data_IF_863864610143
#
_entry.id   IF_863864610143
#
_cell.length_a   1.000
_cell.length_b   1.000
_cell.length_c   1.000
_cell.angle_alpha   90.00
_cell.angle_beta   90.00
_cell.angle_gamma   90.00
#
_symmetry.space_group_name_H-M   'P 1'
#
loop_
_entity.id
_entity.type
_entity.pdbx_description
1 polymer ?
#
# COMPACT_ATOMS: atom_id res chain seq x y z
N UNK A 1 71.73 19.66 19.96
CA UNK A 1 71.03 20.64 18.59
C UNK A 1 70.63 19.86 17.18
N UNK A 2 69.75 20.24 16.89
CA UNK A 2 68.76 19.40 15.52
C UNK A 2 67.74 18.79 16.29
N UNK A 3 66.32 19.62 16.24
CA UNK A 3 65.20 19.15 15.80
C UNK A 3 64.60 18.32 14.45
N UNK A 4 63.94 17.37 14.99
CA UNK A 4 63.24 16.76 13.97
C UNK A 4 62.05 17.49 13.46
N UNK A 5 62.06 17.69 12.20
CA UNK A 5 60.80 18.06 11.34
C UNK A 5 59.61 16.99 11.45
N UNK A 6 58.51 17.61 11.88
CA UNK A 6 56.86 16.87 11.67
C UNK A 6 56.39 18.09 10.88
N UNK A 7 56.02 18.17 9.68
CA UNK A 7 55.26 18.72 8.70
C UNK A 7 53.96 17.86 8.76
N UNK A 8 52.97 18.74 9.93
CA UNK A 8 51.24 18.02 9.76
C UNK A 8 50.62 19.16 8.87
N UNK A 9 50.54 17.91 7.43
CA UNK A 9 49.57 18.33 6.78
C UNK A 9 48.24 18.87 7.53
N UNK A 10 47.62 19.42 7.61
CA UNK A 10 46.12 19.74 8.27
C UNK A 10 45.08 20.04 6.95
N UNK A 11 44.75 18.51 6.05
CA UNK A 11 43.49 18.93 5.13
C UNK A 11 42.09 18.32 6.12
N UNK A 12 42.05 19.95 5.94
CA UNK A 12 40.52 20.58 6.42
C UNK A 12 39.42 19.87 5.82
N UNK A 13 39.21 18.77 5.91
CA UNK A 13 37.93 18.34 5.55
C UNK A 13 36.82 19.27 5.23
N UNK A 14 36.61 20.10 4.27
CA UNK A 14 35.10 20.71 3.79
C UNK A 14 33.82 20.15 3.95
N UNK A 15 33.80 19.06 4.74
CA UNK A 15 32.69 18.56 4.66
C UNK A 15 31.75 19.93 4.34
N UNK A 16 31.14 20.31 2.89
CA UNK A 16 29.84 21.28 3.16
C UNK A 16 29.08 20.88 3.87
N UNK A 17 28.38 21.27 4.33
CA UNK A 17 26.97 20.44 5.36
C UNK A 17 25.80 21.19 3.86
N UNK A 18 25.41 19.88 3.74
CA UNK A 18 23.91 20.08 2.82
C UNK A 18 23.47 21.07 3.47
N UNK A 19 23.29 22.12 2.39
CA UNK A 19 22.43 23.29 2.81
C UNK A 19 20.95 22.89 2.84
N UNK A 20 20.78 23.55 4.95
CA UNK A 20 19.68 23.61 5.12
C UNK A 20 18.32 23.32 4.16
N UNK A 21 17.76 22.10 3.93
CA UNK A 21 16.65 22.13 2.68
C UNK A 21 15.90 22.51 3.55
N UNK A 22 15.22 23.17 2.96
CA UNK A 22 14.04 24.57 3.53
C UNK A 22 12.30 23.46 3.11
N UNK A 23 12.03 22.79 4.03
CA UNK A 23 11.00 21.65 4.19
C UNK A 23 9.74 22.81 4.24
N UNK A 24 8.86 22.78 3.88
CA UNK A 24 7.15 23.47 4.02
C UNK A 24 6.67 22.59 5.07
N UNK A 25 6.11 22.55 6.14
CA UNK A 25 5.03 21.48 7.07
C UNK A 25 4.08 21.69 6.28
N UNK A 26 3.21 20.40 6.75
CA UNK A 26 2.15 19.46 6.11
C UNK A 26 2.03 18.93 4.35
N UNK A 27 3.72 19.19 4.21
CA UNK A 27 4.18 18.50 2.84
C UNK A 27 4.39 17.06 3.04
N UNK A 28 3.92 16.47 2.17
CA UNK A 28 4.64 14.99 1.83
C UNK A 28 6.06 14.93 0.52
N UNK A 29 7.13 14.67 0.37
CA UNK A 29 7.56 15.08 -0.89
C UNK A 29 7.63 13.70 -1.41
N UNK A 30 7.38 13.56 -2.92
CA UNK A 30 7.39 12.49 -3.82
C UNK A 30 8.36 12.16 -4.67
N UNK A 31 8.59 11.14 -5.20
CA UNK A 31 9.76 10.44 -6.55
C UNK A 31 11.06 11.29 -6.40
N UNK A 32 11.28 11.16 -4.69
CA UNK A 32 12.52 11.04 -4.21
C UNK A 32 13.58 10.04 -4.77
N UNK A 33 14.65 10.60 -5.13
CA UNK A 33 15.59 9.38 -5.31
C UNK A 33 16.65 9.00 -3.84
N UNK A 34 17.28 8.68 -3.99
CA UNK A 34 18.19 7.90 -2.48
C UNK A 34 19.83 8.31 -2.79
N UNK A 35 20.60 8.71 -1.88
CA UNK A 35 20.13 9.33 -0.47
C UNK A 35 19.28 10.77 -0.57
N UNK A 36 18.65 10.59 0.21
CA UNK A 36 17.40 11.39 0.37
C UNK A 36 17.72 13.06 -0.02
N UNK A 37 17.36 13.49 -0.97
CA UNK A 37 17.16 14.98 -0.97
C UNK A 37 16.35 15.61 -2.16
N UNK A 38 16.13 16.71 -1.63
CA UNK A 38 15.26 17.51 -2.42
C UNK A 38 15.96 18.20 -3.19
N UNK A 39 15.48 18.18 -4.74
CA UNK A 39 15.83 19.12 -5.99
C UNK A 39 14.58 20.05 -6.90
N UNK A 40 15.08 20.33 -7.50
CA UNK A 40 14.31 21.08 -8.10
C UNK A 40 12.88 20.03 -9.09
N UNK A 41 13.06 19.22 -9.13
CA UNK A 41 11.74 18.36 -9.61
C UNK A 41 11.15 17.15 -8.90
N UNK A 42 11.65 17.79 -7.67
CA UNK A 42 10.73 16.81 -6.43
C UNK A 42 9.20 17.08 -6.23
N UNK A 43 8.69 15.98 -6.42
CA UNK A 43 7.09 16.30 -6.23
C UNK A 43 6.61 16.48 -4.64
N UNK A 44 5.50 17.32 -4.15
CA UNK A 44 5.09 17.35 -3.45
C UNK A 44 3.50 17.24 -3.22
N UNK A 45 2.49 17.18 -2.41
CA UNK A 45 0.99 16.61 -2.16
C UNK A 45 1.24 17.58 -0.84
N UNK A 46 0.43 18.89 -0.33
CA UNK A 46 -0.22 19.72 0.63
C UNK A 46 -1.07 18.74 1.09
N UNK A 47 -0.73 18.50 2.54
CA UNK A 47 -2.01 18.01 3.16
C UNK A 47 -2.73 19.17 3.94
N UNK A 48 -3.82 19.00 3.51
CA UNK A 48 -5.11 20.04 3.95
C UNK A 48 -6.64 19.65 3.69
N UNK A 49 -7.58 20.31 3.90
CA UNK A 49 -8.73 19.81 3.78
C UNK A 49 -9.26 19.33 2.29
N UNK A 50 -8.42 20.04 1.37
CA UNK A 50 -8.89 19.29 0.11
C UNK A 50 -8.06 17.73 0.06
N UNK A 51 -6.99 17.34 0.31
CA UNK A 51 -6.60 16.03 0.30
C UNK A 51 -6.68 14.71 1.48
N UNK A 52 -7.77 15.43 2.29
CA UNK A 52 -7.81 14.26 3.44
C UNK A 52 -8.57 13.34 2.61
N UNK A 53 -9.59 13.55 2.67
CA UNK A 53 -10.58 12.22 1.77
C UNK A 53 -10.11 11.82 1.30
N UNK A 54 -8.94 11.78 0.04
CA UNK A 54 -8.29 11.07 -0.42
C UNK A 54 -7.11 10.11 0.25
N UNK A 55 -6.24 11.05 1.11
CA UNK A 55 -5.73 9.93 2.42
C UNK A 55 -6.38 9.22 3.21
N UNK A 56 -7.62 9.60 3.68
CA UNK A 56 -8.59 8.91 4.35
C UNK A 56 -8.92 7.61 3.63
N UNK A 57 -9.71 7.53 2.24
CA UNK A 57 -10.03 6.70 1.55
C UNK A 57 -8.66 5.62 1.13
N UNK A 58 -7.76 6.05 1.42
CA UNK A 58 -6.33 4.72 1.12
C UNK A 58 -6.11 4.67 2.54
N UNK A 59 -6.07 4.89 3.65
CA UNK A 59 -6.24 4.83 4.70
C UNK A 59 -7.16 3.57 5.05
N UNK A 60 -8.63 3.47 4.84
CA UNK A 60 -9.75 2.94 4.63
C UNK A 60 -9.50 1.48 3.82
N UNK A 61 -8.97 1.54 2.84
CA UNK A 61 -8.55 0.34 2.01
C UNK A 61 -7.18 -0.23 2.84
N UNK A 62 -6.17 0.37 3.08
CA UNK A 62 -5.00 -0.08 3.70
C UNK A 62 -5.43 -1.21 4.97
N UNK A 63 -6.63 -0.01 5.85
CA UNK A 63 -7.17 -1.34 6.35
C UNK A 63 -7.93 -2.71 6.38
N UNK A 64 -8.77 -2.39 5.25
CA UNK A 64 -9.22 -4.13 4.52
C UNK A 64 -7.84 -4.70 4.21
N UNK A 65 -7.12 -4.38 3.76
CA UNK A 65 -5.97 -4.99 2.84
C UNK A 65 -5.05 -5.49 4.46
N UNK A 66 -4.86 -4.95 5.76
CA UNK A 66 -4.59 -5.64 6.70
C UNK A 66 -5.24 -6.85 7.43
N UNK A 67 -6.63 -6.45 6.94
CA UNK A 67 -8.17 -7.61 7.13
C UNK A 67 -7.89 -8.54 6.43
N UNK A 68 -7.66 -8.25 5.05
CA UNK A 68 -7.73 -9.61 4.34
C UNK A 68 -6.44 -10.74 4.70
N UNK A 69 -5.49 -9.76 4.71
CA UNK A 69 -3.87 -10.62 5.44
C UNK A 69 -4.30 -11.27 6.35
N UNK A 70 -4.93 -10.94 7.74
CA UNK A 70 -5.20 -11.49 8.83
C UNK A 70 -6.75 -12.49 8.54
N UNK A 71 -7.33 -12.81 7.80
CA UNK A 71 -8.27 -13.40 7.28
C UNK A 71 -7.22 -14.54 7.05
N UNK A 72 -6.56 -14.78 5.91
CA UNK A 72 -5.74 -15.67 5.57
C UNK A 72 -4.75 -16.45 6.29
N UNK A 73 -3.95 -15.61 6.88
CA UNK A 73 -3.08 -16.02 7.96
C UNK A 73 -2.74 -15.43 9.11
N UNK A 74 -3.59 -15.72 10.17
CA UNK A 74 -4.04 -15.04 11.23
C UNK A 74 -2.83 -14.77 12.46
N UNK A 75 -1.73 -15.50 11.83
CA UNK A 75 -0.12 -15.89 12.60
C UNK A 75 0.70 -14.64 12.10
N UNK A 76 0.50 -14.65 10.75
CA UNK A 76 1.67 -13.32 10.66
C UNK A 76 1.27 -12.11 11.81
N UNK A 77 2.56 -11.39 12.01
CA UNK A 77 2.46 -10.25 12.54
C UNK A 77 2.84 -9.36 11.20
N UNK A 78 2.85 -8.16 11.65
CA UNK A 78 2.83 -6.57 10.54
C UNK A 78 2.79 -5.39 11.20
N UNK A 79 3.87 -4.96 11.03
CA UNK A 79 3.35 -3.10 11.20
C UNK A 79 2.15 -2.53 10.27
N UNK A 80 1.18 -2.57 11.43
CA UNK A 80 -0.13 -1.95 10.47
C UNK A 80 0.11 -0.55 10.09
N UNK A 81 1.17 0.07 10.25
CA UNK A 81 1.52 1.48 9.57
C UNK A 81 1.87 1.15 8.07
N UNK A 82 2.67 0.47 8.23
CA UNK A 82 3.52 -0.02 6.96
C UNK A 82 2.45 -0.33 6.09
N UNK A 83 1.65 -1.55 6.03
CA UNK A 83 0.73 -1.90 5.63
C UNK A 83 -0.74 -1.12 5.13
N UNK A 84 -1.16 -0.58 6.61
CA UNK A 84 -2.51 0.21 6.17
C UNK A 84 -2.21 1.92 5.30
N UNK A 85 -0.66 1.96 5.61
CA UNK A 85 -0.31 3.00 4.57
C UNK A 85 0.04 2.79 3.19
N UNK A 86 0.56 1.26 2.80
CA UNK A 86 1.00 1.78 1.42
C UNK A 86 0.19 1.43 0.42
N UNK A 87 -1.17 1.42 0.51
CA UNK A 87 -1.80 2.27 -0.73
C UNK A 87 -1.95 3.74 -0.95
N UNK A 88 -1.84 4.35 0.38
CA UNK A 88 -1.44 5.93 -0.23
C UNK A 88 -0.02 5.55 -0.60
N UNK A 89 1.06 5.47 0.01
CA UNK A 89 2.23 5.13 -1.00
C UNK A 89 2.56 5.07 -1.96
N UNK A 90 1.91 4.09 -2.51
CA UNK A 90 1.72 2.99 -4.14
C UNK A 90 0.97 4.06 -4.46
N UNK A 91 0.31 5.04 -4.13
CA UNK A 91 -0.65 6.16 -5.32
C UNK A 91 0.07 7.39 -5.53
N UNK A 92 1.06 7.46 -4.21
CA UNK A 92 2.44 8.35 -4.70
C UNK A 92 3.53 8.41 -5.61
N UNK A 93 3.36 6.97 -5.39
CA UNK A 93 4.71 6.51 -6.51
C UNK A 93 4.47 6.62 -8.05
N UNK A 94 3.38 6.52 -8.82
CA UNK A 94 2.96 6.70 -10.12
C UNK A 94 2.41 7.67 -10.90
N UNK A 95 3.14 9.50 -9.75
CA UNK A 95 2.77 10.59 -10.28
C UNK A 95 1.00 10.98 -10.91
N UNK A 96 0.49 10.92 -10.25
CA UNK A 96 -1.60 11.29 -10.21
C UNK A 96 -1.70 12.53 -10.51
N UNK A 97 -0.39 13.25 -11.75
CA UNK A 97 -0.91 15.10 -10.83
C UNK A 97 -1.68 14.97 -9.65
N UNK A 98 -1.25 14.72 -8.12
CA UNK A 98 -1.87 14.84 -7.31
C UNK A 98 -2.27 15.96 -6.16
N UNK A 99 -1.16 17.24 -7.02
CA UNK A 99 -1.63 18.85 -6.83
C UNK A 99 -2.63 19.04 -7.80
N UNK A 100 -3.17 18.48 -8.38
CA UNK A 100 -4.77 18.97 -9.03
C UNK A 100 -6.01 17.73 -8.50
N UNK A 101 -5.80 17.73 -7.63
CA UNK A 101 -6.52 16.75 -6.52
C UNK A 101 -7.21 17.75 -6.58
N UNK A 102 -8.50 17.19 -6.33
CA UNK A 102 -10.23 18.37 -6.04
C UNK A 102 -11.29 17.53 -4.91
N UNK A 103 -11.05 17.83 -4.07
CA UNK A 103 -12.27 16.83 -3.29
C UNK A 103 -13.60 17.11 -3.36
N UNK A 104 -14.25 17.48 -4.19
CA UNK A 104 -15.44 18.00 -4.46
C UNK A 104 -15.46 17.10 -6.08
N UNK A 105 -14.37 16.21 -6.30
CA UNK A 105 -14.32 15.18 -7.53
C UNK A 105 -14.32 13.65 -6.57
N UNK A 106 -15.34 13.18 -7.61
CA UNK A 106 -15.60 11.32 -7.00
C UNK A 106 -13.62 10.86 -7.47
N UNK A 107 -13.01 11.62 -8.50
CA UNK A 107 -12.34 10.83 -8.97
C UNK A 107 -10.48 11.57 -8.64
N UNK A 108 -9.88 10.38 -8.33
CA UNK A 108 -8.43 10.85 -8.02
C UNK A 108 -7.87 11.85 -9.24
N UNK A 109 -7.87 11.40 -9.91
CA UNK A 109 -7.42 12.62 -11.50
C UNK A 109 -8.27 13.46 -11.86
N UNK A 110 -8.85 14.61 -11.70
CA UNK A 110 -9.42 15.62 -12.20
C UNK A 110 -9.72 15.63 -13.31
N UNK A 111 -8.82 15.50 -13.61
CA UNK A 111 -8.06 15.87 -15.59
C UNK A 111 -8.69 14.79 -16.22
N UNK A 112 -9.63 14.59 -17.18
CA UNK A 112 -10.34 13.45 -17.91
C UNK A 112 -9.64 12.93 -18.98
N UNK A 113 -8.81 13.72 -19.50
CA UNK A 113 -7.36 13.30 -20.47
C UNK A 113 -6.43 12.50 -19.68
N UNK A 114 -6.09 12.67 -18.42
CA UNK A 114 -5.04 11.93 -17.79
C UNK A 114 -5.66 10.59 -17.41
N UNK A 115 -6.92 10.43 -17.08
CA UNK A 115 -8.04 9.69 -16.13
C UNK A 115 -7.87 8.52 -17.60
N UNK A 116 -7.80 9.25 -19.12
CA UNK A 116 -8.30 8.08 -20.17
C UNK A 116 -7.16 7.28 -20.56
N UNK A 117 -5.84 8.11 -19.95
CA UNK A 117 -4.55 7.66 -20.23
C UNK A 117 -4.39 6.24 -19.12
N UNK A 118 -4.74 6.20 -18.07
CA UNK A 118 -4.39 5.94 -16.68
C UNK A 118 -5.26 4.61 -16.78
N UNK A 119 -6.35 4.84 -17.72
CA UNK A 119 -7.36 3.58 -18.23
C UNK A 119 -7.41 2.81 -19.38
N UNK A 120 -6.13 3.25 -19.73
CA UNK A 120 -6.11 2.96 -21.52
C UNK A 120 -6.02 0.89 -21.59
N UNK A 121 -6.33 0.51 -22.70
CA UNK A 121 -6.31 -0.69 -22.32
C UNK A 121 -5.29 -0.99 -21.60
N UNK A 122 -4.82 -2.23 -20.98
CA UNK A 122 -3.83 -2.76 -19.97
C UNK A 122 -3.15 -1.95 -19.01
N UNK A 123 -3.63 -0.98 -18.78
CA UNK A 123 -3.48 -0.17 -17.35
C UNK A 123 -4.22 -0.17 -16.60
N UNK A 124 -3.81 -0.45 -15.48
CA UNK A 124 -4.55 -0.21 -14.07
C UNK A 124 -5.18 0.67 -13.28
N UNK A 125 -5.14 1.73 -13.83
CA UNK A 125 -5.70 3.34 -13.33
C UNK A 125 -4.92 3.73 -12.15
N UNK A 126 -4.91 4.77 -11.49
CA UNK A 126 -3.65 5.77 -10.57
C UNK A 126 -2.48 4.58 -10.21
N UNK A 127 -3.38 3.40 -9.43
CA UNK A 127 -2.37 2.17 -8.79
C UNK A 127 -1.57 1.25 -9.77
N UNK A 128 -1.58 1.29 -10.82
CA UNK A 128 -0.94 0.50 -12.02
C UNK A 128 -1.12 -1.24 -11.06
N UNK A 129 -2.62 -1.38 -11.38
CA UNK A 129 -3.10 -2.99 -10.50
C UNK A 129 -3.19 -3.33 -12.44
N UNK A 130 -1.86 -3.15 -12.91
CA UNK A 130 -1.69 -3.76 -14.49
C UNK A 130 -2.02 -5.51 -13.89
N UNK A 131 -2.55 -5.73 -14.83
CA UNK A 131 -3.40 -6.88 -15.08
C UNK A 131 -4.59 -7.30 -14.27
N UNK A 132 -5.08 -6.47 -14.08
CA UNK A 132 -6.68 -6.14 -12.89
C UNK A 132 -7.40 -7.37 -13.93
N UNK A 133 -7.30 -7.47 -15.03
CA UNK A 133 -8.13 -7.94 -16.07
C UNK A 133 -8.19 -9.26 -16.49
N UNK A 134 -6.83 -10.08 -15.56
CA UNK A 134 -6.38 -11.32 -15.89
C UNK A 134 -6.51 -12.54 -14.27
N UNK A 135 -6.50 -13.72 -14.68
CA UNK A 135 -6.06 -14.37 -13.42
C UNK A 135 -4.73 -14.30 -12.96
N UNK A 136 -4.70 -13.94 -12.14
CA UNK A 136 -2.98 -14.04 -11.54
C UNK A 136 -2.99 -16.25 -10.98
N UNK A 137 -1.42 -16.62 -11.23
CA UNK A 137 -1.22 -17.85 -10.93
C UNK A 137 -1.79 -18.02 -10.22
N UNK A 138 -2.17 -19.56 -10.41
CA UNK A 138 -3.36 -20.06 -9.47
C UNK A 138 -4.60 -19.78 -9.16
N UNK A 139 -5.01 -19.25 -10.22
CA UNK A 139 -6.65 -18.74 -10.77
C UNK A 139 -7.06 -17.51 -10.19
N UNK A 140 -6.67 -16.98 -9.09
CA UNK A 140 -7.20 -15.49 -8.60
C UNK A 140 -6.61 -14.37 -9.19
N UNK A 141 -7.83 -13.82 -10.15
CA UNK A 141 -7.52 -12.28 -10.12
C UNK A 141 -8.62 -11.36 -9.37
N UNK A 142 -8.49 -10.08 -9.78
CA UNK A 142 -9.52 -8.87 -8.68
C UNK A 142 -10.94 -9.25 -9.35
N UNK A 143 -11.43 -9.85 -10.52
CA UNK A 143 -12.56 -10.35 -10.61
C UNK A 143 -13.29 -11.38 -9.90
N UNK A 144 -12.23 -11.91 -9.62
CA UNK A 144 -12.89 -13.25 -8.67
C UNK A 144 -13.40 -13.08 -7.24
N UNK A 145 -12.99 -12.18 -6.86
CA UNK A 145 -13.39 -11.70 -5.61
C UNK A 145 -15.29 -10.88 -5.66
N UNK A 146 -15.37 -11.69 -4.87
CA UNK A 146 -17.34 -11.55 -5.15
C UNK A 146 -17.85 -10.48 -4.74
N UNK A 147 -17.16 -9.10 -4.10
CA UNK A 147 -17.29 -8.00 -3.76
C UNK A 147 -17.02 -6.98 -4.49
N UNK A 148 -15.58 -7.38 -5.58
CA UNK A 148 -15.43 -6.59 -6.39
C UNK A 148 -15.72 -6.70 -7.81
N UNK A 149 -16.92 -7.93 -8.41
CA UNK A 149 -16.96 -7.93 -9.62
C UNK A 149 -18.00 -7.09 -10.25
N UNK A 150 -19.23 -6.68 -9.29
CA UNK A 150 -19.64 -5.57 -9.46
C UNK A 150 -19.26 -4.35 -10.12
N UNK A 151 -18.37 -3.83 -9.29
CA UNK A 151 -17.89 -2.49 -9.68
C UNK A 151 -16.40 -2.38 -10.28
N UNK A 152 -16.07 -3.72 -10.75
CA UNK A 152 -15.47 -3.80 -11.77
C UNK A 152 -16.25 -3.58 -13.42
N UNK A 153 -17.66 -4.35 -12.98
CA UNK A 153 -18.14 -4.22 -13.93
C UNK A 153 -18.14 -5.51 -15.10
N UNK A 154 -17.04 -6.34 -15.16
CA UNK A 154 -16.63 -7.07 -16.16
C UNK A 154 -17.23 -8.51 -15.73
N UNK A 155 -16.39 -9.84 -16.65
CA UNK A 155 -17.39 -11.26 -16.61
C UNK A 155 -15.74 -11.82 -16.48
N UNK A 156 -16.37 -13.11 -15.39
CA UNK A 156 -14.78 -13.78 -15.39
C UNK A 156 -14.39 -14.35 -16.75
N UNK A 157 -15.23 -14.95 -17.72
CA UNK A 157 -15.05 -15.39 -18.83
C UNK A 157 -14.28 -14.43 -20.30
N UNK A 158 -14.79 -13.03 -19.66
CA UNK A 158 -14.02 -12.16 -20.38
C UNK A 158 -12.62 -11.75 -20.05
N UNK A 159 -12.30 -12.20 -18.39
CA UNK A 159 -10.46 -12.86 -18.03
C UNK A 159 -9.55 -13.76 -18.79
N UNK A 160 -10.81 -14.74 -18.68
CA UNK A 160 -10.07 -16.46 -19.38
C UNK A 160 -9.88 -16.06 -20.64
N UNK A 161 -10.86 -15.44 -21.72
CA UNK A 161 -10.85 -15.38 -23.11
C UNK A 161 -9.32 -14.56 -23.09
N UNK A 162 -9.01 -13.68 -22.36
CA UNK A 162 -7.99 -12.20 -22.76
C UNK A 162 -8.94 -11.33 -23.56
N UNK A 163 -10.20 -11.09 -23.89
CA UNK A 163 -10.94 -9.95 -24.35
C UNK A 163 -10.99 -8.95 -23.30
N UNK A 164 -10.87 -8.94 -21.90
CA UNK A 164 -10.70 -8.28 -21.28
C UNK A 164 -9.38 -6.72 -20.84
N UNK A 165 -8.72 -7.55 -20.82
CA UNK A 165 -7.16 -7.11 -21.04
C UNK A 165 -7.44 -5.95 -22.69
N UNK A 166 -7.33 -5.84 -23.49
CA UNK A 166 -7.62 -5.36 -24.74
C UNK A 166 -8.46 -3.99 -25.09
N UNK A 167 -9.59 -3.93 -23.42
CA UNK A 167 -10.81 -2.89 -23.25
C UNK A 167 -9.80 -1.81 -22.21
N UNK A 168 -10.64 -0.65 -22.39
CA UNK A 168 -10.23 0.62 -21.48
C UNK A 168 -10.58 -0.49 -19.86
N UNK A 169 -9.35 0.15 -19.34
CA UNK A 169 -10.27 0.05 -17.48
C UNK A 169 -11.15 0.44 -17.24
N UNK A 170 -12.00 -0.05 -16.13
CA UNK A 170 -13.57 0.74 -15.19
C UNK A 170 -13.05 2.24 -15.20
N UNK A 171 -13.78 3.16 -15.09
CA UNK A 171 -13.98 4.18 -14.30
C UNK A 171 -13.52 4.27 -12.97
N UNK A 172 -13.96 2.94 -12.44
CA UNK A 172 -13.90 2.78 -10.96
C UNK A 172 -12.79 2.84 -10.19
N UNK A 173 -11.50 2.15 -10.97
CA UNK A 173 -9.91 2.01 -10.95
C UNK A 173 -9.97 3.70 -10.76
N UNK A 174 -10.58 5.09 -11.20
CA UNK A 174 -9.72 5.98 -10.89
C UNK A 174 -10.70 6.62 -9.61
N UNK A 175 -11.88 5.87 -9.11
CA UNK A 175 -12.59 6.61 -8.45
C UNK A 175 -11.91 6.43 -6.90
N UNK A 176 -12.21 7.60 -6.03
CA UNK A 176 -11.47 7.54 -5.06
C UNK A 176 -11.86 6.82 -3.66
N UNK A 177 -13.19 6.57 -3.68
CA UNK A 177 -13.28 5.16 -2.84
C UNK A 177 -13.35 3.71 -3.00
N UNK A 178 -13.44 3.33 -4.52
CA UNK A 178 -13.23 2.21 -5.44
C UNK A 178 -11.79 2.38 -5.26
N UNK A 179 -11.17 2.80 -6.16
CA UNK A 179 -9.50 2.23 -6.40
C UNK A 179 -8.89 2.08 -5.76
N UNK A 180 -8.26 3.00 -4.36
CA UNK A 180 -7.88 2.22 -3.47
C UNK A 180 -8.20 0.97 -2.64
N UNK A 181 -9.51 0.48 -2.91
CA UNK A 181 -9.86 -0.59 -2.15
C UNK A 181 -9.67 -1.68 -3.69
N UNK A 182 -9.50 -1.39 -4.65
CA UNK A 182 -9.07 -2.57 -5.40
C UNK A 182 -7.57 -3.00 -5.47
N UNK A 183 -7.13 -1.82 -5.10
CA UNK A 183 -5.87 -2.18 -5.28
C UNK A 183 -5.33 -2.51 -3.53
N UNK A 184 -6.03 -2.56 -2.51
CA UNK A 184 -5.86 -3.14 -1.34
C UNK A 184 -6.09 -5.22 -1.90
N UNK A 185 -6.93 -5.26 -2.79
CA UNK A 185 -7.57 -6.48 -3.03
C UNK A 185 -6.26 -7.31 -4.12
N UNK A 186 -5.65 -6.39 -4.80
CA UNK A 186 -4.33 -6.50 -5.64
C UNK A 186 -3.48 -6.79 -5.11
N UNK A 187 -3.08 -5.86 -3.83
CA UNK A 187 -2.17 -6.51 -2.68
C UNK A 187 -1.77 -7.34 -2.12
N UNK A 188 -3.35 -7.55 -2.03
CA UNK A 188 -3.83 -8.62 -1.48
C UNK A 188 -3.72 -10.40 -2.16
N UNK A 189 -3.72 -10.17 -3.55
CA UNK A 189 -3.38 -10.80 -4.58
C UNK A 189 -2.45 -11.48 -4.32
N UNK A 190 -1.17 -10.61 -4.31
CA UNK A 190 0.06 -10.70 -4.38
C UNK A 190 0.69 -11.41 -3.16
N UNK A 191 -0.05 -11.40 -2.07
CA UNK A 191 -0.06 -12.49 -1.23
C UNK A 191 -0.02 -13.66 -0.97
N UNK A 192 -1.54 -13.92 -1.74
CA UNK A 192 -2.06 -15.28 -2.07
C UNK A 192 -1.09 -15.91 -3.56
N UNK A 193 -0.70 -15.32 -4.46
CA UNK A 193 0.32 -15.32 -5.41
C UNK A 193 1.72 -16.34 -4.53
N UNK A 194 1.98 -15.17 -4.20
CA UNK A 194 3.43 -15.41 -3.00
C UNK A 194 3.37 -17.02 -2.20
N UNK A 195 2.50 -16.99 -1.52
CA UNK A 195 1.58 -18.35 -0.95
C UNK A 195 1.74 -19.82 -2.28
N UNK A 196 0.72 -19.37 -3.23
CA UNK A 196 0.82 -20.57 -4.04
C UNK A 196 2.04 -21.22 -4.71
N UNK A 197 2.78 -20.34 -5.11
CA UNK A 197 3.87 -19.96 -6.12
C UNK A 197 4.73 -20.64 -5.39
N UNK A 198 4.92 -20.46 -4.13
CA UNK A 198 6.38 -20.95 -3.29
C UNK A 198 5.70 -22.05 -2.11
N UNK A 199 4.43 -23.01 -2.39
CA UNK A 199 4.11 -23.89 -2.25
C UNK A 199 4.64 -25.12 -2.79
N UNK A 200 5.00 -24.65 -4.33
CA UNK A 200 5.76 -25.89 -5.04
C UNK A 200 7.05 -25.39 -4.63
N UNK A 201 7.78 -26.60 -4.82
CA UNK A 201 9.56 -27.17 -5.10
C UNK A 201 10.17 -26.32 -5.87
N UNK A 202 9.67 -25.82 -6.96
CA UNK A 202 10.14 -24.98 -7.71
C UNK A 202 9.92 -23.55 -7.96
N UNK A 203 9.19 -23.09 -6.98
CA UNK A 203 8.98 -21.67 -6.67
C UNK A 203 10.17 -21.01 -6.37
N UNK A 204 10.01 -19.38 -7.09
CA UNK A 204 11.67 -18.91 -6.56
C UNK A 204 12.22 -18.46 -5.58
N UNK A 205 11.12 -18.57 -4.81
CA UNK A 205 11.54 -18.69 -2.67
C UNK A 205 11.05 -19.67 -2.01
N UNK A 206 10.88 -20.88 -3.31
CA UNK A 206 10.38 -22.07 -2.17
C UNK A 206 11.09 -22.30 -1.17
N UNK A 207 12.35 -22.18 -1.07
CA UNK A 207 13.74 -23.08 -0.28
C UNK A 207 13.43 -22.02 1.39
N UNK A 208 12.88 -20.54 0.88
CA UNK A 208 13.48 -19.90 1.99
C UNK A 208 11.48 -19.30 2.68
N UNK A 209 10.67 -19.24 1.92
CA UNK A 209 9.70 -18.68 2.12
C UNK A 209 8.76 -19.49 2.84
N UNK A 210 8.97 -20.65 3.98
CA UNK A 210 8.40 -21.46 4.94
C UNK A 210 8.95 -20.76 6.18
N UNK A 211 10.31 -20.48 5.75
CA UNK A 211 10.84 -19.97 6.90
C UNK A 211 10.78 -18.33 6.79
N UNK A 212 10.56 -17.79 6.36
CA UNK A 212 10.12 -16.33 6.37
C UNK A 212 8.87 -16.18 6.82
N UNK A 213 7.90 -16.91 6.37
CA UNK A 213 6.47 -16.94 7.17
C UNK A 213 6.76 -17.31 8.88
N UNK A 214 7.55 -18.11 8.89
CA UNK A 214 7.58 -18.24 10.72
C UNK A 214 7.91 -16.93 11.62
N UNK A 215 9.25 -16.12 11.06
CA UNK A 215 9.80 -15.30 11.49
C UNK A 215 9.19 -13.94 11.35
N UNK A 216 8.08 -13.75 10.03
CA UNK A 216 6.77 -12.93 10.10
C UNK A 216 6.02 -13.13 11.37
N UNK A 217 5.82 -14.14 12.12
CA UNK A 217 4.83 -14.70 13.38
C UNK A 217 5.47 -13.59 14.36
N UNK A 218 6.83 -12.86 14.05
CA UNK A 218 7.61 -12.33 15.31
C UNK A 218 7.26 -10.81 14.65
N UNK A 219 6.63 -9.80 15.37
CA UNK A 219 6.32 -8.03 14.53
C UNK A 219 8.07 -7.72 14.97
N UNK A 220 9.12 -7.59 15.72
CA UNK A 220 10.28 -7.47 15.59
C UNK A 220 11.23 -7.89 14.25
N UNK A 221 11.92 -7.03 13.67
CA UNK A 221 12.26 -6.91 12.46
C UNK A 221 11.38 -7.23 11.34
N UNK A 222 10.18 -7.61 11.20
CA UNK A 222 9.14 -7.99 10.40
C UNK A 222 9.25 -6.84 9.28
N UNK A 223 9.23 -7.21 8.16
CA UNK A 223 9.62 -6.53 6.58
C UNK A 223 7.99 -7.13 5.61
N UNK A 224 7.29 -7.72 5.77
CA UNK A 224 6.22 -8.29 5.12
C UNK A 224 5.61 -7.27 4.35
N UNK A 225 5.58 -5.91 4.65
CA UNK A 225 5.42 -4.61 3.75
C UNK A 225 6.39 -4.57 2.69
N UNK A 226 7.70 -4.66 2.87
CA UNK A 226 8.78 -4.81 1.85
C UNK A 226 8.32 -5.88 0.83
N UNK A 227 8.25 -6.66 1.36
CA UNK A 227 7.90 -8.70 0.71
C UNK A 227 6.32 -8.25 -0.60
N UNK A 228 5.32 -7.39 0.31
CA UNK A 228 4.40 -7.62 -0.54
C UNK A 228 5.18 -6.08 -1.32
N UNK A 229 5.23 -4.97 -1.25
CA UNK A 229 5.63 -3.84 -2.14
C UNK A 229 5.89 -4.06 -3.34
N UNK A 230 7.69 -4.84 -3.11
CA UNK A 230 8.51 -5.90 -4.17
C UNK A 230 7.12 -6.68 -4.82
N UNK A 231 6.34 -7.08 -4.12
CA UNK A 231 5.84 -8.52 -5.11
C UNK A 231 4.76 -7.93 -6.13
N UNK A 232 4.39 -6.72 -5.46
CA UNK A 232 3.43 -5.87 -6.41
C UNK A 232 4.03 -5.01 -7.29
N UNK A 233 4.72 -4.63 -7.34
CA UNK A 233 6.03 -3.90 -8.44
C UNK A 233 6.01 -4.42 -9.62
N UNK A 234 6.98 -5.69 -9.05
CA UNK A 234 8.24 -6.62 -9.85
C UNK A 234 7.39 -7.91 -9.83
N UNK A 235 6.54 -8.30 -8.89
CA UNK A 235 6.12 -10.00 -9.43
C UNK A 235 7.15 -11.05 -7.88
N UNK A 236 6.72 -11.73 -8.08
CA UNK A 236 7.17 -12.85 -6.97
C UNK A 236 8.50 -13.38 -7.90
N UNK A 237 8.59 -13.20 -9.11
CA UNK A 237 10.07 -14.06 -10.02
C UNK A 237 10.85 -12.85 -9.34
N UNK A 238 10.74 -11.55 -9.51
CA UNK A 238 11.61 -10.68 -9.25
C UNK A 238 12.76 -10.94 -8.37
N UNK A 239 14.05 -10.10 -8.86
CA UNK A 239 15.45 -10.28 -7.48
C UNK A 239 15.33 -9.56 -6.48
N UNK A 240 14.07 -8.36 -6.48
CA UNK A 240 14.33 -7.75 -4.97
C UNK A 240 13.20 -8.36 -4.05
N UNK A 241 11.83 -9.14 -4.78
CA UNK A 241 11.34 -9.97 -3.74
C UNK A 241 12.15 -11.14 -3.50
N UNK A 242 12.75 -11.83 -4.06
CA UNK A 242 13.86 -13.38 -3.59
C UNK A 242 13.81 -12.50 -2.53
N UNK A 243 14.87 -11.54 -2.63
CA UNK A 243 15.77 -11.08 -1.82
C UNK A 243 15.70 -11.10 -0.37
N UNK A 244 14.33 -9.80 -0.51
CA UNK A 244 13.64 -9.33 0.65
C UNK A 244 13.01 -11.11 1.62
N UNK A 245 12.44 -11.73 0.88
CA UNK A 245 12.15 -13.07 0.87
C UNK A 245 13.36 -13.86 1.81
N UNK A 246 14.26 -13.75 1.32
CA UNK A 246 15.46 -14.67 1.98
C UNK A 246 16.19 -13.69 3.24
N UNK A 247 16.25 -12.42 3.30
CA UNK A 247 16.31 -12.24 4.51
C UNK A 247 15.51 -11.94 5.43
N UNK A 248 13.83 -12.14 4.86
CA UNK A 248 13.16 -12.63 6.10
C UNK A 248 13.13 -13.92 6.42
N UNK A 249 13.41 -14.75 5.94
CA UNK A 249 13.96 -16.26 6.20
C UNK A 249 15.01 -16.54 7.43
N UNK A 250 15.70 -15.92 7.01
CA UNK A 250 17.35 -15.69 8.14
C UNK A 250 17.26 -14.14 9.17
N UNK A 251 15.71 -13.88 9.07
CA UNK A 251 15.45 -12.90 10.25
C UNK A 251 16.06 -13.10 11.55
N UNK A 252 16.40 -14.35 11.97
CA UNK A 252 16.75 -14.92 13.36
C UNK A 252 18.08 -15.02 13.59
N UNK A 253 18.56 -15.28 12.39
CA UNK A 253 20.61 -15.42 12.41
C UNK A 253 21.41 -13.75 12.55
N UNK A 254 22.13 -14.09 13.58
CA UNK A 254 22.57 -12.88 13.73
C UNK A 254 23.40 -11.87 12.33
N UNK A 255 23.73 -12.90 11.86
CA UNK A 255 24.97 -12.19 10.67
C UNK A 255 24.11 -11.40 9.34
N UNK A 256 22.28 -11.94 9.59
CA UNK A 256 21.81 -11.23 8.65
C UNK A 256 21.19 -9.77 9.22
N UNK A 257 21.33 -9.47 10.64
CA UNK A 257 20.57 -8.48 11.36
C UNK A 257 21.54 -7.14 10.31
N UNK A 258 22.70 -6.66 10.14
CA UNK A 258 23.52 -5.70 9.25
C UNK A 258 21.95 -5.48 7.86
N UNK A 259 22.11 -6.57 6.84
CA UNK A 259 21.06 -6.36 5.98
C UNK A 259 19.88 -5.64 6.08
N UNK A 260 19.48 -6.47 7.36
CA UNK A 260 17.77 -6.24 7.74
C UNK A 260 18.02 -5.26 8.19
N UNK A 261 18.52 -4.46 9.15
CA UNK A 261 18.69 -2.97 9.39
C UNK A 261 18.84 -2.20 7.92
N UNK A 262 19.50 -2.03 7.16
CA UNK A 262 19.90 -1.24 5.99
C UNK A 262 18.70 -1.33 5.30
N UNK A 263 17.54 -1.94 5.33
CA UNK A 263 16.21 -2.35 4.48
C UNK A 263 15.70 -0.60 4.32
N UNK A 264 15.83 0.29 5.69
CA UNK A 264 14.96 1.27 5.75
C UNK A 264 15.93 2.35 5.53
N UNK A 265 17.71 2.24 4.97
CA UNK A 265 18.22 3.37 5.29
C UNK A 265 17.97 4.48 3.61
N UNK A 266 17.82 4.88 4.30
CA UNK A 266 17.43 6.36 3.06
C UNK A 266 18.59 7.16 2.95
N UNK A 267 19.28 6.84 3.54
CA UNK A 267 20.88 7.45 3.40
C UNK A 267 22.01 6.98 2.32
N UNK A 268 21.44 5.39 1.87
CA UNK A 268 22.08 4.93 0.88
C UNK A 268 21.86 5.27 -0.74
N UNK A 269 22.81 5.26 -1.45
CA UNK A 269 22.25 5.55 -2.75
C UNK A 269 21.86 4.15 -3.22
N UNK A 270 21.86 4.05 -4.09
CA UNK A 270 20.99 2.55 -4.85
C UNK A 270 21.98 1.50 -5.04
N UNK A 271 23.47 1.98 -5.52
CA UNK A 271 24.19 1.23 -5.48
C UNK A 271 25.07 0.51 -4.12
N UNK A 272 25.17 1.60 -3.49
CA UNK A 272 25.22 1.07 -1.66
C UNK A 272 24.25 0.58 -1.11
N UNK A 273 22.72 0.76 -1.40
CA UNK A 273 21.96 -0.23 -0.61
C UNK A 273 21.72 -1.65 -1.24
N UNK A 274 21.96 -1.35 -2.72
CA UNK A 274 21.73 -2.92 -3.36
C UNK A 274 23.08 -3.56 -2.67
N UNK A 275 24.57 -3.33 -2.45
CA UNK A 275 25.57 -4.15 -1.60
C UNK A 275 25.16 -4.28 -0.01
N UNK A 276 24.69 -3.75 0.74
CA UNK A 276 24.35 -3.42 1.97
C UNK A 276 23.43 -4.24 2.24
N UNK A 277 22.21 -4.61 1.26
CA UNK A 277 21.47 -5.63 1.62
C UNK A 277 21.35 -7.27 0.70
N UNK A 278 22.32 -7.01 -0.39
CA UNK A 278 23.16 -7.81 -0.46
C UNK A 278 22.42 -8.67 -2.37
N UNK A 279 21.15 -7.56 -2.63
CA UNK A 279 20.58 -7.86 -4.05
C UNK A 279 21.29 -8.03 -5.17
N UNK A 280 20.95 -8.89 -6.04
CA UNK A 280 21.61 -8.52 -7.22
C UNK A 280 20.28 -7.80 -8.18
N UNK A 281 19.12 -7.11 -7.63
CA UNK A 281 18.34 -6.09 -8.27
C UNK A 281 19.37 -4.82 -8.85
N UNK A 282 19.09 -4.63 -10.43
CA UNK A 282 19.61 -3.40 -10.80
C UNK A 282 19.58 -1.79 -10.14
N UNK A 283 20.62 -1.27 -9.56
CA UNK A 283 20.68 -0.30 -9.24
C UNK A 283 20.25 1.16 -10.03
N UNK A 284 19.54 2.20 -9.75
CA UNK A 284 18.90 2.79 -10.27
C UNK A 284 17.55 1.88 -10.97
N UNK A 285 16.81 0.83 -10.92
CA UNK A 285 15.94 0.19 -11.05
C UNK A 285 14.95 0.79 -10.36
N UNK A 286 13.46 0.84 -10.78
CA UNK A 286 12.52 1.03 -10.25
C UNK A 286 11.88 -0.11 -9.02
N UNK A 287 12.55 -1.26 -9.62
CA UNK A 287 12.15 -2.42 -8.44
C UNK A 287 13.11 -2.08 -7.33
N UNK A 288 14.11 -1.48 -6.88
CA UNK A 288 14.71 -0.99 -5.82
C UNK A 288 14.17 0.21 -5.30
N UNK A 289 13.75 1.24 -6.03
CA UNK A 289 12.99 2.36 -5.48
C UNK A 289 12.13 2.37 -4.99
N UNK A 290 10.63 1.69 -5.72
CA UNK A 290 9.59 1.66 -5.16
C UNK A 290 9.05 1.47 -3.65
N UNK A 291 9.48 0.21 -3.26
CA UNK A 291 9.75 -0.39 -1.78
C UNK A 291 10.03 1.07 -0.88
N UNK A 292 11.09 1.48 -1.04
CA UNK A 292 12.14 2.29 -0.04
C UNK A 292 11.02 3.81 -0.55
N UNK A 293 10.88 4.28 -1.67
CA UNK A 293 9.97 5.03 -1.40
C UNK A 293 8.90 5.28 -1.07
N UNK A 294 7.74 4.00 -1.31
CA UNK A 294 6.81 3.80 -0.21
C UNK A 294 6.98 3.96 1.44
N UNK A 295 8.05 3.10 1.82
CA UNK A 295 8.06 3.41 2.80
C UNK A 295 8.59 4.86 3.94
N UNK A 296 9.75 5.58 3.00
CA UNK A 296 9.73 6.62 3.21
C UNK A 296 8.71 8.11 3.16
N UNK A 297 7.50 7.28 2.39
CA UNK A 297 6.38 8.23 2.45
C UNK A 297 5.44 8.46 3.54
N UNK A 298 5.46 7.37 4.07
CA UNK A 298 5.24 6.70 5.13
C UNK A 298 5.62 7.58 6.47
N UNK A 299 7.28 7.17 6.65
CA UNK A 299 7.74 7.79 7.49
C UNK A 299 7.28 9.22 7.63
N UNK A 300 7.36 10.03 6.53
CA UNK A 300 6.94 11.26 6.55
C UNK A 300 5.48 11.41 6.84
N UNK A 301 4.93 11.37 6.57
CA UNK A 301 3.43 11.01 7.18
C UNK A 301 3.24 10.95 8.42
N UNK A 302 3.85 9.93 8.90
CA UNK A 302 3.60 9.70 10.30
C UNK A 302 4.88 10.21 11.11
N UNK A 303 5.44 11.78 11.29
CA UNK A 303 6.46 11.87 11.75
C UNK A 303 7.61 10.52 12.26
N UNK A 304 7.73 9.91 11.58
CA UNK A 304 9.26 8.87 11.94
C UNK A 304 10.05 9.62 11.24
N UNK A 305 11.87 9.56 12.37
CA UNK A 305 12.49 10.07 11.94
C UNK A 305 13.19 9.79 9.67
N UNK A 306 13.18 11.11 9.47
CA UNK A 306 13.85 10.60 7.39
C UNK A 306 14.97 11.92 7.73
N UNK A 307 15.77 11.55 6.73
CA UNK A 307 17.07 12.56 6.25
C UNK A 307 15.75 14.07 5.50
N UNK A 308 14.96 14.05 5.62
CA UNK A 308 14.10 15.38 5.46
C UNK A 308 13.71 16.05 6.79
N UNK A 309 14.19 16.96 7.13
CA UNK A 309 13.70 17.45 9.03
C UNK A 309 11.39 17.96 8.56
N UNK A 310 11.02 16.99 7.85
CA UNK A 310 9.55 17.37 7.74
C UNK A 310 8.70 16.96 8.60
N UNK A 311 7.81 17.74 9.02
CA UNK A 311 6.95 17.44 10.22
C UNK A 311 5.15 17.70 9.57
N UNK A 312 4.37 16.71 9.92
CA UNK A 312 3.18 16.71 9.34
C UNK A 312 2.28 16.55 10.83
N UNK A 313 1.50 17.60 11.20
CA UNK A 313 0.15 17.98 11.67
C UNK A 313 -1.05 17.77 10.98
N UNK A 314 -1.42 16.26 10.56
CA UNK A 314 -2.59 16.25 10.14
C UNK A 314 -3.43 15.34 10.34
N UNK A 315 -4.75 16.44 11.33
CA UNK A 315 -5.85 15.51 11.86
C UNK A 315 -6.91 15.43 11.49
N UNK A 316 -7.42 13.96 11.34
CA UNK A 316 -8.72 13.49 10.19
C UNK A 316 -9.53 13.44 11.70
N UNK A 317 -10.51 14.13 11.25
CA UNK A 317 -12.28 14.00 12.38
C UNK A 317 -12.81 13.02 11.96
N UNK A 318 -13.36 12.66 12.99
CA UNK A 318 -13.66 10.70 13.70
C UNK A 318 -15.37 11.57 12.15
N UNK A 319 -15.78 12.18 11.96
CA UNK A 319 -17.03 12.31 11.42
C UNK A 319 -16.67 12.14 9.53
N UNK A 320 -15.37 12.64 9.44
CA UNK A 320 -14.93 12.53 7.85
C UNK A 320 -14.33 11.63 7.88
N UNK A 321 -14.31 10.76 8.67
CA UNK A 321 -13.43 9.62 8.65
C UNK A 321 -14.57 8.31 8.32
N UNK A 322 -15.53 8.33 8.89
CA UNK A 322 -16.91 7.98 8.90
C UNK A 322 -17.37 8.02 7.41
N UNK A 323 -17.81 9.13 7.59
CA UNK A 323 -18.14 9.60 5.75
C UNK A 323 -17.47 8.80 4.77
N UNK A 324 -16.14 8.87 4.76
CA UNK A 324 -15.34 8.52 3.80
C UNK A 324 -15.34 6.85 3.56
N UNK A 325 -15.31 6.14 4.97
CA UNK A 325 -15.33 4.49 5.17
C UNK A 325 -16.75 4.35 4.38
N UNK A 326 -17.67 4.83 5.31
CA UNK A 326 -19.12 4.50 4.66
C UNK A 326 -19.59 4.50 2.97
N UNK A 327 -18.53 5.85 2.09
CA UNK A 327 -18.94 5.62 0.79
C UNK A 327 -17.99 4.63 0.26
N UNK A 328 -16.09 4.49 0.99
CA UNK A 328 -15.69 3.24 0.14
C UNK A 328 -16.46 2.13 0.07
N UNK A 329 -16.90 1.64 1.14
CA UNK A 329 -17.22 0.18 1.35
C UNK A 329 -19.04 -0.09 0.72
N UNK A 330 -19.56 1.33 0.31
CA UNK A 330 -20.74 1.55 -0.18
C UNK A 330 -20.20 1.35 -2.27
N UNK A 331 -19.05 1.37 -2.34
CA UNK A 331 -18.39 0.83 -3.86
C UNK A 331 -18.50 -0.62 -3.62
N UNK A 332 -18.50 -1.20 -2.73
CA UNK A 332 -18.23 -2.74 -2.70
C UNK A 332 -19.66 -3.37 -2.62
N UNK A 333 -19.78 -4.44 -3.83
CA UNK A 333 -20.39 -5.14 -3.80
C UNK A 333 -21.59 -6.11 -3.22
N UNK A 334 -22.23 -7.29 -2.74
CA UNK A 334 -22.94 -7.91 -1.57
C UNK A 334 -23.55 -8.56 -2.38
N UNK A 335 -23.53 -10.08 -2.24
CA UNK A 335 -24.23 -11.51 -3.31
C UNK A 335 -25.06 -11.39 -2.46
N UNK A 336 -26.72 -11.53 -2.64
CA UNK A 336 -27.84 -12.20 -1.73
C UNK A 336 -28.00 -13.20 -2.63
N UNK A 337 -29.61 -13.83 -2.31
CA UNK A 337 -29.91 -15.27 -2.90
C UNK A 337 -29.81 -14.94 -4.72
N UNK A 338 -30.30 -13.76 -4.48
CA UNK A 338 -31.11 -13.53 -5.86
C UNK A 338 -30.47 -12.82 -6.95
N UNK A 339 -30.02 -11.08 -6.38
CA UNK A 339 -29.25 -10.22 -6.90
C UNK A 339 -28.06 -9.53 -6.60
N UNK A 340 -27.07 -9.28 -7.41
CA UNK A 340 -25.95 -8.32 -6.71
C UNK A 340 -26.46 -7.02 -5.97
N UNK A 341 -26.41 -6.52 -4.85
CA UNK A 341 -26.70 -5.58 -4.60
C UNK A 341 -25.32 -4.71 -3.93
N UNK A 342 -25.54 -3.34 -3.56
CA UNK A 342 -24.03 -2.43 -3.21
C UNK A 342 -24.51 -2.52 -1.44
N UNK A 343 -23.54 -2.50 -0.66
CA UNK A 343 -23.24 -1.90 0.67
C UNK A 343 -23.62 -0.99 1.06
N UNK A 344 -25.04 -0.92 1.88
CA UNK A 344 -25.92 0.44 2.09
C UNK A 344 -24.64 1.53 2.98
N UNK A 345 -24.47 2.24 2.68
CA UNK A 345 -23.98 3.43 3.19
C UNK A 345 -24.64 3.46 4.80
N UNK A 346 -25.57 3.25 5.58
CA UNK A 346 -26.41 3.11 6.58
C UNK A 346 -25.67 2.01 7.22
N UNK A 347 -25.22 0.80 6.54
CA UNK A 347 -24.69 -0.73 7.25
C UNK A 347 -23.59 -0.06 7.46
N UNK A 348 -22.67 0.37 6.84
CA UNK A 348 -21.11 0.49 6.88
C UNK A 348 -21.07 1.66 8.02
N UNK A 349 -21.90 2.83 8.17
CA UNK A 349 -22.25 3.37 9.27
C UNK A 349 -22.89 3.34 10.27
N UNK A 350 -22.98 2.47 10.60
CA UNK A 350 -23.65 1.83 11.96
C UNK A 350 -22.35 0.70 12.71
N UNK A 351 -21.73 -0.23 11.36
CA UNK A 351 -20.17 -0.69 11.67
C UNK A 351 -19.40 0.30 12.51
N UNK A 352 -19.46 1.23 11.74
CA UNK A 352 -18.38 2.28 12.32
C UNK A 352 -18.46 2.86 13.45
N UNK A 353 -19.97 3.31 13.76
CA UNK A 353 -20.03 3.86 15.09
C UNK A 353 -19.88 3.12 16.12
N UNK A 354 -20.34 1.16 15.78
CA UNK A 354 -19.93 0.54 16.77
C UNK A 354 -18.97 0.24 17.50
N UNK A 355 -17.96 0.54 16.22
CA UNK A 355 -16.24 0.34 16.24
C UNK A 355 -15.75 1.56 17.06
N UNK A 356 -16.47 2.61 16.89
CA UNK A 356 -16.37 3.93 17.66
C UNK A 356 -16.28 3.97 19.06
N UNK A 357 -18.03 3.47 19.23
CA UNK A 357 -18.14 3.19 20.64
C UNK A 357 -17.47 2.10 21.39
N UNK A 358 -17.08 1.05 20.86
CA UNK A 358 -16.11 0.29 21.55
C UNK A 358 -14.76 0.48 22.64
N UNK A 359 -14.29 1.34 21.23
CA UNK A 359 -12.87 2.17 21.58
C UNK A 359 -13.41 3.23 22.53
N UNK A 360 -14.14 3.56 22.83
CA UNK A 360 -14.56 4.81 23.58
C UNK A 360 -14.15 6.22 22.98
N UNK A 361 -14.39 6.20 21.57
CA UNK A 361 -14.10 7.60 20.65
C UNK A 361 -15.68 8.19 20.26
N UNK A 362 -15.78 9.51 19.93
CA UNK A 362 -16.69 10.49 19.52
C UNK A 362 -16.36 11.01 18.32
N UNK A 363 -17.83 11.04 17.30
CA UNK A 363 -17.51 11.74 16.25
C UNK A 363 -16.99 13.15 15.90
N UNK A 364 -16.69 13.44 17.49
CA UNK A 364 -16.58 15.12 17.66
C UNK A 364 -14.82 14.76 17.75
N UNK A 365 -14.46 13.71 17.87
CA UNK A 365 -13.02 13.67 17.89
C UNK A 365 -12.41 13.70 16.98
N UNK A 366 -10.97 13.83 16.94
CA UNK A 366 -9.92 13.95 15.77
C UNK A 366 -8.66 13.57 15.96
N UNK A 367 -8.25 12.75 15.37
CA UNK A 367 -6.80 11.49 15.16
C UNK A 367 -5.98 12.13 14.35
N UNK A 368 -4.75 12.80 14.79
CA UNK A 368 -3.18 12.94 14.46
C UNK A 368 -2.60 11.92 13.38
N UNK A 369 -2.30 12.12 12.38
CA UNK A 369 -1.48 11.10 11.44
C UNK A 369 -0.23 10.97 12.12
N UNK A 370 0.52 12.11 12.60
CA UNK A 370 1.81 12.37 13.03
C UNK A 370 1.94 11.41 14.81
N UNK A 371 0.91 11.00 15.36
CA UNK A 371 1.23 10.57 16.56
C UNK A 371 0.88 9.29 16.30
N UNK A 372 1.67 8.43 17.02
CA UNK A 372 1.91 6.66 16.71
C UNK A 372 0.66 6.12 17.30
N UNK A 373 0.08 7.06 18.69
CA UNK A 373 -1.13 6.16 19.37
C UNK A 373 -2.04 6.23 18.93
N UNK A 374 -2.29 7.72 18.47
CA UNK A 374 -3.94 8.13 17.64
C UNK A 374 -4.04 7.57 16.59
N UNK A 375 -2.76 7.42 15.46
CA UNK A 375 -2.73 6.61 14.33
C UNK A 375 -3.20 5.25 14.57
N UNK A 376 -2.61 4.22 15.72
CA UNK A 376 -3.09 3.06 15.98
C UNK A 376 -4.65 3.19 16.57
N UNK A 377 -4.83 4.11 16.92
CA UNK A 377 -6.36 3.67 17.44
C UNK A 377 -7.12 4.24 16.20
N UNK A 378 -6.75 5.08 15.48
CA UNK A 378 -7.41 4.95 13.87
C UNK A 378 -7.49 3.52 13.31
N UNK A 379 -6.25 2.96 13.11
CA UNK A 379 -6.36 1.48 12.41
C UNK A 379 -6.75 0.65 12.88
N UNK A 380 -7.03 0.43 14.78
CA UNK A 380 -8.19 -0.64 15.39
C UNK A 380 -9.48 0.04 14.83
N UNK A 381 -9.73 1.23 14.73
CA UNK A 381 -11.32 2.06 14.32
C UNK A 381 -11.49 0.87 13.09
N UNK A 382 -10.64 1.48 11.93
CA UNK A 382 -10.66 0.85 11.23
C UNK A 382 -11.49 -0.75 10.46
N UNK A 383 -10.28 -1.41 11.38
CA UNK A 383 -9.96 -2.76 11.48
C UNK A 383 -11.62 -3.13 12.41
N UNK A 384 -12.08 -2.74 13.05
CA UNK A 384 -13.08 -3.11 14.01
C UNK A 384 -14.31 -2.48 13.24
N UNK A 385 -14.31 -1.58 12.63
CA UNK A 385 -15.33 -1.22 11.55
C UNK A 385 -15.80 -1.98 10.59
N UNK A 386 -14.54 -2.70 9.77
CA UNK A 386 -14.66 -3.83 8.54
C UNK A 386 -14.89 -5.15 8.95
N UNK A 387 -14.90 -5.77 10.63
CA UNK A 387 -14.95 -7.05 10.88
C UNK A 387 -16.81 -6.47 11.63
N UNK A 388 -17.04 -5.66 12.24
CA UNK A 388 -18.61 -5.29 12.31
C UNK A 388 -19.22 -5.33 11.20
N UNK A 389 -18.60 -4.61 10.00
CA UNK A 389 -19.62 -4.96 8.91
C UNK A 389 -19.20 -6.21 8.14
N UNK A 390 -18.64 -6.71 8.10
CA UNK A 390 -18.32 -8.37 7.80
C UNK A 390 -19.05 -9.24 8.63
N UNK A 391 -19.49 -8.80 9.61
CA UNK A 391 -20.33 -9.78 10.70
C UNK A 391 -22.18 -9.50 10.56
N UNK A 392 -21.94 -8.14 10.53
CA UNK A 392 -23.55 -7.62 10.22
C UNK A 392 -24.46 -8.15 8.76
N UNK A 393 -23.49 -8.37 7.57
CA UNK A 393 -23.91 -8.39 6.33
C UNK A 393 -23.46 -10.04 6.16
N UNK A 394 -22.93 -10.79 7.08
CA UNK A 394 -22.53 -12.59 6.82
C UNK A 394 -22.13 -12.31 5.49
N UNK A 395 -21.30 -11.66 5.55
CA UNK A 395 -20.50 -11.56 4.17
C UNK A 395 -18.63 -12.26 4.76
N UNK A 396 -17.80 -12.76 4.07
CA UNK A 396 -16.44 -12.69 3.78
C UNK A 396 -15.85 -11.66 2.83
N UNK A 397 -15.40 -10.79 2.81
CA UNK A 397 -14.40 -10.12 2.12
C UNK A 397 -13.31 -10.83 1.65
N UNK A 398 -13.28 -11.67 1.91
CA UNK A 398 -11.67 -12.38 0.76
C UNK A 398 -12.56 -13.34 0.18
N UNK A 399 -13.83 -13.80 0.06
CA UNK A 399 -14.74 -14.89 -0.66
C UNK A 399 -14.01 -14.54 -2.34
N UNK A 400 -13.52 -15.59 -2.76
CA UNK A 400 -13.75 -15.45 -4.31
C UNK A 400 -14.63 -16.74 -4.87
N UNK A 401 -14.86 -16.40 -6.07
CA UNK A 401 -15.67 -17.39 -7.04
C UNK A 401 -15.21 -17.74 -8.56
N UNK A 402 -15.49 -18.76 -8.75
CA UNK A 402 -15.25 -19.61 -10.09
C UNK A 402 -16.08 -18.49 -11.22
N UNK A 403 -17.19 -18.33 -11.04
CA UNK A 403 -18.68 -18.37 -11.85
C UNK A 403 -19.20 -16.55 -11.57
N UNK A 404 -19.23 -15.86 -12.92
CA UNK A 404 -20.05 -14.87 -12.95
C UNK A 404 -21.29 -15.21 -12.26
N UNK A 405 -21.65 -14.63 -11.28
CA UNK A 405 -23.14 -14.69 -10.26
C UNK A 405 -23.89 -14.22 -10.76
N UNK A 406 -23.90 -13.12 -12.02
CA UNK A 406 -24.89 -12.80 -13.01
C UNK A 406 -25.81 -14.23 -13.67
N UNK A 407 -24.71 -15.07 -13.79
CA UNK A 407 -24.95 -16.16 -14.63
C UNK A 407 -25.81 -17.28 -13.53
N UNK A 408 -25.33 -17.51 -12.39
CA UNK A 408 -25.64 -18.32 -11.73
C UNK A 408 -27.13 -18.18 -11.11
N UNK A 409 -27.79 -17.19 -11.24
CA UNK A 409 -29.15 -17.08 -11.07
C UNK A 409 -30.04 -16.42 -12.32
N UNK A 410 -30.13 -16.99 -13.60
CA UNK A 410 -30.95 -16.13 -14.95
C UNK A 410 -32.39 -16.01 -14.50
N UNK A 411 -32.96 -16.41 -13.29
CA UNK A 411 -33.95 -15.73 -12.82
C UNK A 411 -34.43 -14.89 -11.82
N UNK A 412 -33.45 -14.46 -11.24
CA UNK A 412 -33.70 -13.16 -10.49
C UNK A 412 -33.87 -12.20 -11.03
#
# INVERSE_FOLDING_TARGET
>A
MMRTLVLAFLSLLLVNPLAAQSVKPNQLYYHLGFPVALDEQTENLILNDNTRDLLIANLVAGAMYAYLIHQHDPQLAFDTDYIAGSLFGQLLQENLQTAAYKSTSPWINPDPAIRSMLLAPGQGGPYQINDYSKRLESGVGLINFTVLQKSLGYRIEDQDSGQQTVKKGPDSLDNKYFGPLAAAYFQYNTLLRLYAINQDPWGPSAADFGACLRNLQNPDKNILDMILNAGYNAGPWATITKTYIHLCANADKPAFSSQINHINDYTLSDTAYQQAIDTREAAGSTFILYPRQIRFYLDELYNNPTPLPTHTAFSLPLNEVRSVFAQSMHTLGRVTQDHYEDITIKAAETAFDAAAQGLSLTLNDTLDMGNREQRQQLFRLLENAIANLASQLAMDFSETTERDWVRANPQA
#
